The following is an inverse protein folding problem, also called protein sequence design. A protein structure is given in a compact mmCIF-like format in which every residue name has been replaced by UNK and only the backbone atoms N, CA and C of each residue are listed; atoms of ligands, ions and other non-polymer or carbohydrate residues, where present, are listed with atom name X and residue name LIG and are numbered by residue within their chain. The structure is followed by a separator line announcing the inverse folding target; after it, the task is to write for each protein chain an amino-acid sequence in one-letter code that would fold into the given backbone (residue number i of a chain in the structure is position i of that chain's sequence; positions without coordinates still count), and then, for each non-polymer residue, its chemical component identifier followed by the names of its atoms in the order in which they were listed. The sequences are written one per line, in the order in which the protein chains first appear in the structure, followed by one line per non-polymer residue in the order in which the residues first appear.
data_IF_244551599943
#
_entry.id   IF_244551599943
#
_cell.length_a   1.000
_cell.length_b   1.000
_cell.length_c   1.000
_cell.angle_alpha   90.00
_cell.angle_beta   90.00
_cell.angle_gamma   90.00
#
_symmetry.space_group_name_H-M   'P 1'
#
loop_
_entity.id
_entity.type
_entity.pdbx_description
1 polymer ?
#
# COMPACT_ATOMS: atom_id res chain seq x y z
N UNK A 1 13.19 -2.94 26.92
CA UNK A 1 13.12 -1.68 26.12
C UNK A 1 12.70 -1.60 25.06
N UNK A 2 10.96 -0.72 25.18
CA UNK A 2 10.25 -0.89 24.10
C UNK A 2 10.43 0.06 22.87
N UNK A 3 10.16 0.02 21.64
CA UNK A 3 10.22 0.72 20.36
C UNK A 3 9.16 1.43 20.46
N UNK A 4 9.02 2.99 20.52
CA UNK A 4 8.22 3.89 20.22
C UNK A 4 8.07 4.66 18.61
N UNK A 5 7.16 4.93 17.91
CA UNK A 5 7.40 5.84 17.21
C UNK A 5 6.93 7.17 17.25
N UNK A 6 7.57 8.17 17.24
CA UNK A 6 7.19 10.01 17.61
C UNK A 6 7.18 10.73 15.41
N UNK A 7 6.66 11.64 15.86
CA UNK A 7 6.41 12.47 14.54
C UNK A 7 7.70 13.22 14.88
N UNK A 8 8.72 13.24 13.64
CA UNK A 8 10.08 14.02 13.53
C UNK A 8 9.90 15.17 12.80
N UNK A 9 8.89 15.26 11.55
CA UNK A 9 8.65 16.32 10.71
C UNK A 9 7.47 16.16 9.93
N UNK A 10 7.41 17.49 8.97
CA UNK A 10 6.27 17.60 8.35
C UNK A 10 6.79 18.06 6.47
N UNK A 11 6.52 17.27 5.24
CA UNK A 11 6.60 17.48 4.62
C UNK A 11 5.67 18.48 3.77
N UNK A 12 5.61 19.48 3.27
CA UNK A 12 5.14 20.28 2.82
C UNK A 12 4.70 20.67 1.09
N UNK A 13 4.04 20.99 0.28
CA UNK A 13 4.21 21.21 -1.08
C UNK A 13 3.18 21.13 -1.74
N UNK A 14 2.37 19.69 -1.56
CA UNK A 14 1.27 19.56 -2.87
C UNK A 14 0.15 20.38 -2.70
N UNK A 15 -0.47 20.27 -3.20
CA UNK A 15 -1.70 21.36 -3.21
C UNK A 15 -3.19 20.44 -2.97
N UNK A 16 -3.14 19.33 -2.84
CA UNK A 16 -4.22 17.85 -3.40
C UNK A 16 -3.31 16.86 -2.32
N UNK A 17 -4.82 16.01 -1.95
CA UNK A 17 -4.60 15.01 -0.90
C UNK A 17 -3.13 13.97 -1.44
N UNK A 18 -2.61 13.51 -0.73
CA UNK A 18 -1.56 12.89 -0.65
C UNK A 18 -1.85 11.24 -0.87
N UNK A 19 -1.77 11.11 -2.14
CA UNK A 19 -2.68 9.08 -2.29
C UNK A 19 -1.44 8.75 -2.34
N UNK A 20 -0.23 8.53 -2.29
CA UNK A 20 1.03 7.81 -2.63
C UNK A 20 2.42 7.81 -1.97
N UNK A 21 2.94 7.26 -1.21
CA UNK A 21 3.95 7.65 -0.79
C UNK A 21 4.71 6.74 -1.56
N UNK A 22 6.56 6.27 -1.70
CA UNK A 22 7.06 5.74 -2.03
C UNK A 22 8.62 5.87 -2.17
N UNK A 23 9.48 5.01 -1.41
CA UNK A 23 10.67 4.91 -0.94
C UNK A 23 11.24 4.06 -2.07
N UNK A 24 13.08 4.50 -1.77
CA UNK A 24 13.70 3.44 -2.41
C UNK A 24 15.18 3.06 -1.78
N UNK A 25 15.41 1.87 -1.39
CA UNK A 25 16.40 1.12 -0.91
C UNK A 25 17.78 1.90 -1.35
N UNK A 26 18.05 2.58 -3.02
CA UNK A 26 19.63 3.11 -3.75
C UNK A 26 19.14 4.35 -3.25
N UNK A 27 18.50 4.96 -2.64
CA UNK A 27 18.64 6.37 -2.72
C UNK A 27 17.71 7.20 -1.44
N UNK A 28 18.69 6.18 0.07
CA UNK A 28 17.30 6.21 1.10
C UNK A 28 17.01 7.61 1.89
N UNK A 29 17.55 9.00 1.11
CA UNK A 29 17.61 10.47 1.43
C UNK A 29 16.44 10.77 0.22
N UNK A 30 15.37 10.07 -0.55
CA UNK A 30 14.54 10.30 -1.02
C UNK A 30 13.49 9.68 -1.02
N UNK A 31 12.40 9.81 -1.11
CA UNK A 31 11.28 9.57 -1.37
C UNK A 31 10.07 10.56 -2.95
N UNK A 32 9.09 9.48 -2.87
CA UNK A 32 8.32 10.19 -3.75
C UNK A 32 7.16 10.02 -3.85
N UNK A 33 6.39 11.02 -3.46
CA UNK A 33 5.02 11.72 -3.53
C UNK A 33 4.11 11.92 -4.34
N UNK A 34 2.90 10.97 -4.32
CA UNK A 34 2.49 11.67 -5.68
C UNK A 34 0.74 12.03 -5.00
N UNK A 35 -0.03 13.41 -5.67
CA UNK A 35 -0.64 13.72 -5.50
C UNK A 35 -1.81 14.23 -6.61
N UNK A 36 -2.90 14.56 -5.74
CA UNK A 36 -4.20 14.78 -6.86
C UNK A 36 -4.10 16.47 -7.49
N UNK A 37 -2.75 17.30 -7.44
CA UNK A 37 -2.40 18.29 -7.51
C UNK A 37 -2.21 18.19 -9.32
N UNK A 38 -1.46 19.88 -10.07
CA UNK A 38 -1.18 19.74 -11.32
C UNK A 38 0.56 19.44 -11.49
N UNK A 39 1.02 18.39 -12.27
CA UNK A 39 2.37 18.31 -12.62
C UNK A 39 2.54 18.34 -13.74
N UNK A 40 4.04 18.48 -14.50
CA UNK A 40 4.74 18.68 -15.90
C UNK A 40 5.05 17.02 -15.93
N UNK A 41 4.09 16.80 -16.85
CA UNK A 41 4.42 15.19 -17.81
C UNK A 41 5.32 15.28 -18.66
N UNK A 42 6.42 14.11 -18.12
CA UNK A 42 7.73 13.78 -18.93
C UNK A 42 7.12 12.51 -19.73
N UNK A 43 6.41 11.37 -19.42
CA UNK A 43 5.97 10.68 -20.26
C UNK A 43 4.43 9.85 -20.05
N UNK A 44 3.68 9.56 -20.70
CA UNK A 44 2.62 9.55 -20.71
C UNK A 44 2.02 7.71 -21.03
N UNK A 45 1.90 6.93 -20.68
CA UNK A 45 1.07 5.51 -20.69
C UNK A 45 -0.14 5.47 -21.10
N UNK A 46 -0.36 5.21 -22.29
CA UNK A 46 -1.75 5.31 -23.16
C UNK A 46 -2.43 4.08 -22.78
N UNK A 47 -3.46 3.28 -22.29
CA UNK A 47 -4.28 2.13 -22.83
C UNK A 47 -5.67 1.62 -22.02
N UNK A 48 -5.69 2.32 -20.40
CA UNK A 48 -6.59 2.24 -19.52
C UNK A 48 -8.06 3.58 -20.23
N UNK A 49 -9.02 2.53 -20.17
CA UNK A 49 -10.33 3.71 -20.62
C UNK A 49 -11.05 4.61 -19.70
N UNK A 50 -10.43 4.01 -18.09
CA UNK A 50 -10.77 5.09 -17.31
C UNK A 50 -9.75 5.31 -15.78
N UNK A 51 -10.10 5.55 -14.77
CA UNK A 51 -9.19 6.40 -14.06
C UNK A 51 -8.34 5.21 -13.15
N UNK A 52 -6.99 5.11 -13.42
CA UNK A 52 -5.53 4.55 -13.22
C UNK A 52 -5.54 4.73 -11.39
N UNK A 53 -5.99 3.59 -10.66
CA UNK A 53 -5.73 3.65 -9.39
C UNK A 53 -4.48 3.57 -8.38
N UNK A 54 -3.66 2.27 -8.90
CA UNK A 54 -2.87 1.59 -8.63
C UNK A 54 -1.51 1.46 -9.71
N UNK A 55 -0.14 1.78 -9.34
CA UNK A 55 1.07 1.69 -10.44
C UNK A 55 1.83 0.68 -9.22
N UNK A 56 2.50 0.20 -9.68
CA UNK A 56 4.07 -0.55 -8.92
C UNK A 56 5.48 -0.60 -10.38
N UNK A 57 5.93 -0.80 -9.91
CA UNK A 57 7.91 -0.74 -10.34
C UNK A 57 7.74 -2.49 -10.28
N UNK A 58 8.34 -3.61 -10.72
CA UNK A 58 8.97 -4.47 -10.25
C UNK A 58 10.27 -4.09 -9.77
N UNK A 59 10.20 -5.13 -8.99
CA UNK A 59 11.73 -5.32 -8.22
C UNK A 59 13.51 -4.88 -9.20
N UNK A 60 13.62 -5.26 -10.55
CA UNK A 60 14.43 -4.70 -11.47
C UNK A 60 14.39 -3.75 -12.08
N UNK A 61 12.95 -2.66 -11.83
CA UNK A 61 12.75 -1.38 -11.92
C UNK A 61 12.51 -1.65 -13.55
N UNK A 62 12.27 -2.52 -14.89
CA UNK A 62 11.77 -2.59 -15.71
C UNK A 62 10.83 -3.07 -16.55
N UNK A 63 9.76 -2.96 -15.35
CA UNK A 63 8.65 -3.69 -15.81
C UNK A 63 7.65 -2.34 -14.83
N UNK A 64 6.21 -1.77 -15.27
CA UNK A 64 5.47 -1.62 -14.35
C UNK A 64 4.14 -2.22 -14.92
N UNK A 65 3.58 -2.20 -13.32
CA UNK A 65 1.47 -2.51 -13.24
C UNK A 65 1.08 -1.74 -13.37
N UNK A 66 -0.22 -1.63 -13.73
CA UNK A 66 -1.38 -0.39 -13.65
C UNK A 66 -2.34 -0.88 -13.16
N UNK A 67 -3.30 -0.77 -12.02
CA UNK A 67 -4.51 -1.30 -11.91
C UNK A 67 -5.57 -0.46 -12.24
N UNK A 68 -6.88 -0.11 -13.33
CA UNK A 68 -7.72 0.57 -13.12
C UNK A 68 -9.46 0.37 -12.95
N UNK A 69 -10.19 1.55 -12.82
CA UNK A 69 -11.55 1.67 -12.65
C UNK A 69 -12.13 0.82 -13.50
N UNK A 70 -10.94 1.08 -15.20
CA UNK A 70 -12.20 0.04 -16.19
C UNK A 70 -11.87 -1.76 -15.94
N UNK A 71 -11.21 -2.37 -14.73
CA UNK A 71 -11.35 -3.31 -14.01
C UNK A 71 -10.10 -4.52 -14.98
N UNK A 72 -9.07 -3.83 -15.55
CA UNK A 72 -8.23 -4.43 -15.81
C UNK A 72 -6.84 -4.33 -15.18
N UNK A 73 -5.66 -4.78 -15.14
CA UNK A 73 -4.29 -4.78 -14.83
C UNK A 73 -3.65 -4.86 -16.26
N UNK A 74 -2.74 -3.96 -16.34
CA UNK A 74 -2.06 -3.64 -17.45
C UNK A 74 -0.53 -3.94 -16.95
N UNK A 75 0.38 -4.56 -17.97
CA UNK A 75 1.80 -4.32 -17.89
C UNK A 75 2.45 -3.94 -19.00
N UNK A 76 3.23 -2.80 -18.38
CA UNK A 76 4.62 -1.66 -19.43
C UNK A 76 5.80 -1.88 -19.11
N UNK A 77 7.05 -1.56 -20.19
CA UNK A 77 7.62 -1.30 -20.52
C UNK A 77 8.12 0.07 -19.88
N UNK A 78 9.11 0.62 -19.09
CA UNK A 78 9.11 1.76 -18.75
C UNK A 78 9.48 3.18 -20.02
N UNK A 79 9.13 2.32 -21.28
CA UNK A 79 9.11 3.28 -22.24
C UNK A 79 7.74 4.09 -22.40
N UNK A 80 6.56 3.41 -21.66
CA UNK A 80 5.58 3.08 -21.92
C UNK A 80 4.83 2.31 -22.94
N UNK A 81 5.51 1.49 -23.07
CA UNK A 81 5.02 0.22 -24.39
C UNK A 81 3.44 -0.68 -23.55
N UNK A 82 2.43 -1.07 -23.58
CA UNK A 82 1.70 -1.83 -22.87
C UNK A 82 2.18 -2.87 -23.69
N UNK A 83 2.49 -4.04 -22.51
CA UNK A 83 3.38 -5.24 -23.18
C UNK A 83 1.79 -6.16 -22.97
N UNK A 84 1.26 -6.20 -22.32
CA UNK A 84 0.15 -7.02 -21.56
C UNK A 84 -1.14 -6.51 -20.73
N UNK A 85 -2.09 -7.31 -21.27
CA UNK A 85 -3.73 -6.93 -20.53
C UNK A 85 -3.84 -7.99 -20.04
N UNK A 86 -4.22 -8.49 -18.41
CA UNK A 86 -4.80 -9.02 -17.83
C UNK A 86 -6.52 -8.51 -17.97
N UNK A 87 -7.15 -9.72 -18.94
CA UNK A 87 -8.72 -9.57 -19.06
C UNK A 87 -9.48 -11.22 -18.50
N UNK A 88 -9.02 -12.31 -19.09
CA UNK A 88 -9.04 -13.31 -18.65
C UNK A 88 -8.80 -13.35 -16.63
N UNK A 89 -10.24 -14.48 -16.45
CA UNK A 89 -10.22 -13.94 -14.52
C UNK A 89 -10.22 -12.66 -14.13
N UNK A 90 -9.91 -11.37 -14.92
CA UNK A 90 -9.87 -10.21 -14.18
C UNK A 90 -10.93 -9.85 -13.05
N UNK A 91 -10.53 -9.25 -12.52
CA UNK A 91 -11.66 -8.30 -11.15
C UNK A 91 -12.70 -8.07 -11.82
N UNK A 92 -13.93 -8.48 -11.21
CA UNK A 92 -15.34 -7.93 -11.89
C UNK A 92 -15.66 -6.51 -11.21
N UNK A 93 -14.85 -5.64 -10.87
CA UNK A 93 -15.46 -4.59 -10.30
C UNK A 93 -13.27 -3.42 -10.48
N UNK A 94 -13.81 -2.36 -9.84
CA UNK A 94 -12.24 -1.23 -9.74
C UNK A 94 -11.23 -2.02 -9.38
N UNK A 95 -9.93 -2.79 -9.89
CA UNK A 95 -8.94 -2.59 -9.44
C UNK A 95 -8.27 -1.48 -8.90
N UNK A 96 -8.31 -1.50 -7.37
CA UNK A 96 -8.14 -0.53 -6.59
C UNK A 96 -6.26 -0.82 -5.94
N UNK A 97 -5.73 -1.81 -6.19
CA UNK A 97 -4.11 -1.79 -5.80
C UNK A 97 -3.58 -3.34 -6.59
N UNK A 98 -2.50 -2.70 -6.98
CA UNK A 98 -1.50 -3.30 -7.51
C UNK A 98 -0.25 -3.75 -6.90
N UNK A 99 0.67 -4.95 -6.69
CA UNK A 99 2.12 -4.96 -6.31
C UNK A 99 2.82 -5.73 -6.95
N UNK A 100 4.28 -5.77 -7.05
CA UNK A 100 4.58 -7.02 -8.09
C UNK A 100 5.23 -7.88 -6.39
N UNK A 101 5.94 -8.65 -6.39
CA UNK A 101 6.28 -9.52 -5.53
C UNK A 101 8.01 -9.12 -5.34
N UNK A 102 8.45 -9.37 -4.14
CA UNK A 102 10.03 -8.52 -4.29
C UNK A 102 10.91 -9.80 -4.72
N UNK A 103 10.26 -11.01 -4.30
CA UNK A 103 11.28 -12.44 -4.87
C UNK A 103 10.96 -12.30 -6.67
N UNK A 104 12.38 -12.40 -7.18
CA UNK A 104 12.82 -12.77 -8.27
C UNK A 104 12.71 -14.06 -8.90
N UNK A 105 13.17 -15.02 -7.95
CA UNK A 105 12.80 -16.39 -8.57
C UNK A 105 11.25 -17.02 -8.98
N UNK A 106 10.15 -16.45 -8.23
CA UNK A 106 8.89 -16.99 -8.62
C UNK A 106 8.54 -15.37 -8.75
N UNK A 107 8.19 -15.06 -10.06
CA UNK A 107 7.62 -13.38 -10.21
C UNK A 107 6.29 -13.65 -10.11
N UNK A 108 5.77 -12.70 -9.04
CA UNK A 108 4.11 -12.47 -8.95
C UNK A 108 3.59 -11.24 -9.07
N UNK A 109 2.53 -11.22 -9.30
CA UNK A 109 1.73 -9.69 -9.14
C UNK A 109 0.33 -10.00 -8.11
N UNK A 110 0.14 -9.37 -7.36
CA UNK A 110 -1.28 -9.27 -6.30
C UNK A 110 -1.51 -8.26 -6.27
N UNK A 111 -3.05 -8.15 -6.38
CA UNK A 111 -4.11 -7.45 -6.94
C UNK A 111 -5.06 -7.33 -6.12
N UNK A 112 -6.07 -6.14 -5.66
CA UNK A 112 -7.24 -6.17 -4.69
C UNK A 112 -7.98 -5.50 -5.71
N UNK A 113 -9.28 -5.65 -5.64
CA UNK A 113 -10.44 -4.69 -5.73
C UNK A 113 -11.60 -4.31 -5.57
N UNK A 114 -12.56 -3.77 -5.51
CA UNK A 114 -14.12 -3.63 -5.02
C UNK A 114 -14.68 -4.29 -5.33
N UNK A 115 -14.53 -5.64 -6.37
CA UNK A 115 -15.04 -7.22 -5.73
C UNK A 115 -14.75 -7.82 -4.81
N UNK A 116 -14.06 -7.06 -3.54
CA UNK A 116 -13.89 -7.87 -2.52
C UNK A 116 -12.31 -9.12 -2.59
N UNK A 117 -12.08 -9.04 -3.67
CA UNK A 117 -10.82 -10.13 -4.45
C UNK A 117 -9.55 -9.90 -3.83
N UNK A 118 -8.91 -10.72 -3.67
CA UNK A 118 -7.44 -10.68 -3.76
C UNK A 118 -7.00 -11.69 -4.91
N UNK A 119 -5.95 -11.17 -5.70
CA UNK A 119 -5.85 -12.20 -7.03
C UNK A 119 -4.20 -12.04 -6.75
N UNK A 120 -3.69 -13.09 -6.82
CA UNK A 120 -2.16 -13.70 -7.20
C UNK A 120 -2.45 -13.81 -9.26
N UNK A 121 -1.29 -12.92 -9.82
CA UNK A 121 -1.16 -13.54 -11.16
C UNK A 121 0.36 -13.93 -11.15
N UNK A 122 0.47 -15.08 -12.23
CA UNK A 122 1.65 -15.46 -12.53
C UNK A 122 2.43 -14.50 -13.13
N UNK A 123 3.67 -13.67 -13.26
CA UNK A 123 4.25 -12.78 -13.89
C UNK A 123 4.81 -13.26 -15.40
N UNK A 124 5.39 -14.56 -15.65
CA UNK A 124 5.38 -15.07 -16.75
C UNK A 124 4.53 -15.56 -17.78
N UNK A 125 3.17 -15.29 -17.26
CA UNK A 125 2.11 -15.84 -18.18
C UNK A 125 0.95 -15.22 -17.98
N UNK A 126 0.97 -14.33 -17.21
CA UNK A 126 -0.16 -13.42 -16.49
C UNK A 126 -1.65 -13.82 -16.55
N UNK A 127 -1.16 -15.56 -15.86
CA UNK A 127 -2.82 -15.95 -15.89
C UNK A 127 -2.87 -15.68 -14.34
N UNK A 128 -4.06 -16.61 -13.69
CA UNK A 128 -4.22 -16.25 -12.41
C UNK A 128 -3.87 -17.63 -12.10
N UNK A 129 -3.04 -17.49 -10.72
CA UNK A 129 -2.72 -18.35 -9.78
C UNK A 129 -4.19 -18.70 -8.88
N UNK A 130 -4.41 -17.69 -8.24
CA UNK A 130 -4.85 -17.87 -6.49
C UNK A 130 -5.80 -16.93 -6.68
N UNK A 131 -7.06 -17.21 -5.92
CA UNK A 131 -7.99 -16.13 -5.90
C UNK A 131 -8.06 -16.58 -4.33
N UNK A 132 -7.89 -15.57 -3.38
CA UNK A 132 -8.38 -14.88 -2.12
C UNK A 132 -9.43 -14.79 -1.55
N UNK A 133 -10.22 -15.19 -1.18
CA UNK A 133 -11.58 -14.91 -0.93
C UNK A 133 -12.17 -15.12 0.89
N UNK A 134 -12.36 -13.97 1.49
CA UNK A 134 -12.50 -13.46 2.99
C UNK A 134 -13.26 -12.69 3.28
N UNK A 135 -13.04 -11.34 2.60
CA UNK A 135 -13.31 -9.50 2.70
C UNK A 135 -14.73 -9.61 2.24
N UNK A 136 -15.74 -9.07 3.42
CA UNK A 136 -16.89 -8.67 3.46
C UNK A 136 -17.28 -7.37 3.00
N UNK A 137 -16.05 -6.57 2.90
CA UNK A 137 -16.34 -5.22 2.14
C UNK A 137 -15.28 -4.79 0.58
N UNK A 138 -15.33 -3.91 -0.24
CA UNK A 138 -14.62 -3.50 -1.15
C UNK A 138 -13.07 -3.49 -0.39
N UNK A 139 -11.79 -3.56 -1.61
CA UNK A 139 -10.57 -3.52 -1.18
C UNK A 139 -10.09 -2.19 -1.78
N UNK A 140 -8.88 -1.71 -0.66
CA UNK A 140 -8.32 -0.15 -1.23
C UNK A 140 -7.28 -0.64 -1.55
N UNK A 141 -6.09 -1.60 -0.18
CA UNK A 141 -4.65 -1.73 -0.41
C UNK A 141 -4.45 -3.79 -0.91
N UNK A 142 -3.54 -3.86 -1.06
CA UNK A 142 -2.83 -4.98 -0.68
C UNK A 142 -1.32 -4.88 -0.41
N UNK A 143 -0.75 -5.28 -0.22
CA UNK A 143 1.38 -5.57 0.02
C UNK A 143 1.71 -6.93 0.27
N UNK A 144 3.04 -7.01 0.28
CA UNK A 144 3.44 -8.00 0.06
C UNK A 144 4.73 -8.06 0.99
N UNK A 145 5.35 -9.07 1.33
CA UNK A 145 5.99 -9.34 2.66
C UNK A 145 7.62 -9.00 2.10
N UNK A 146 8.53 -8.35 2.85
CA UNK A 146 9.91 -7.96 2.07
C UNK A 146 10.30 -9.50 1.30
N UNK A 147 10.27 -10.53 1.94
CA UNK A 147 10.83 -11.85 1.70
C UNK A 147 9.72 -12.46 0.27
N UNK A 148 8.63 -11.78 0.18
CA UNK A 148 7.47 -12.33 -0.70
C UNK A 148 7.16 -13.43 -0.18
N UNK A 149 6.34 -13.84 1.27
CA UNK A 149 5.83 -15.19 1.54
C UNK A 149 4.55 -14.73 1.72
N UNK A 150 4.49 -13.65 2.15
CA UNK A 150 2.92 -13.10 3.11
C UNK A 150 2.31 -11.67 2.00
N UNK A 151 1.08 -11.87 1.77
CA UNK A 151 0.51 -10.83 1.27
C UNK A 151 -0.55 -10.32 2.45
N UNK A 152 -0.89 -9.20 2.54
CA UNK A 152 -1.73 -8.59 3.47
C UNK A 152 -2.80 -7.63 2.43
N UNK A 153 -4.32 -7.85 3.03
CA UNK A 153 -5.15 -6.88 2.20
C UNK A 153 -5.99 -6.31 3.12
N UNK A 154 -6.74 -4.83 2.85
CA UNK A 154 -7.50 -4.40 3.29
C UNK A 154 -8.13 -2.91 2.69
N UNK A 155 -9.52 -3.35 3.42
CA UNK A 155 -10.48 -1.71 2.93
C UNK A 155 -11.37 -1.82 3.98
N UNK A 156 -12.97 -1.69 3.39
CA UNK A 156 -14.16 -1.36 3.71
C UNK A 156 -14.54 -2.14 5.30
N UNK A 157 -14.21 -3.39 5.48
CA UNK A 157 -14.59 -4.40 6.51
C UNK A 157 -13.64 -3.81 7.33
N UNK A 158 -12.24 -3.03 7.35
CA UNK A 158 -11.77 -2.68 8.51
C UNK A 158 -10.76 -4.10 8.71
N UNK A 159 -11.02 -5.22 8.30
CA UNK A 159 -9.90 -6.25 8.83
C UNK A 159 -8.81 -6.01 7.83
N UNK A 160 -7.56 -6.34 8.13
CA UNK A 160 -6.45 -6.65 7.46
C UNK A 160 -6.12 -8.10 7.65
N UNK A 161 -6.04 -8.58 6.60
CA UNK A 161 -6.20 -10.26 6.33
C UNK A 161 -4.97 -10.64 5.58
N UNK A 162 -4.26 -11.59 6.27
CA UNK A 162 -2.83 -12.21 6.03
C UNK A 162 -3.23 -13.58 5.12
N UNK A 163 -1.95 -13.72 3.95
CA UNK A 163 -2.47 -14.81 3.32
C UNK A 163 -0.98 -15.19 2.90
N UNK A 164 -1.06 -16.69 2.84
CA UNK A 164 0.23 -17.18 2.35
C UNK A 164 -0.13 -17.39 0.72
N UNK A 165 0.89 -16.76 0.25
CA UNK A 165 1.54 -16.60 -1.11
C UNK A 165 1.94 -18.36 -1.53
N UNK A 166 2.85 -18.67 -0.51
CA UNK A 166 3.37 -20.09 -1.45
C UNK A 166 2.18 -21.16 -1.52
N UNK A 167 1.41 -21.11 -0.33
CA UNK A 167 0.23 -22.39 0.38
C UNK A 167 -1.03 -21.80 -0.75
N UNK A 168 -1.39 -20.77 -1.09
CA UNK A 168 -2.62 -19.99 -1.36
C UNK A 168 -3.51 -19.45 -0.36
N UNK A 169 -3.20 -19.90 1.00
CA UNK A 169 -3.85 -19.83 2.36
C UNK A 169 -3.87 -18.46 3.06
N UNK A 170 -5.77 -18.61 3.42
CA UNK A 170 -5.48 -17.45 4.51
C UNK A 170 -4.99 -17.98 6.07
N UNK A 171 -4.37 -17.11 6.44
CA UNK A 171 -3.28 -17.01 7.85
C UNK A 171 -4.30 -16.94 8.97
N UNK A 172 -4.91 -15.63 9.18
CA UNK A 172 -5.42 -14.86 10.29
C UNK A 172 -5.73 -13.43 9.38
N UNK A 173 -6.55 -13.14 10.61
CA UNK A 173 -6.96 -11.63 10.88
C UNK A 173 -6.94 -10.73 11.76
N UNK A 174 -6.23 -9.96 10.96
CA UNK A 174 -6.00 -8.60 12.69
C UNK A 174 -7.30 -7.85 11.73
N UNK A 175 -7.51 -6.90 13.42
CA UNK A 175 -8.93 -5.99 13.58
C UNK A 175 -8.46 -4.47 13.12
N UNK A 176 -8.74 -3.68 12.29
CA UNK A 176 -8.39 -2.17 12.13
C UNK A 176 -9.45 -1.26 13.18
N UNK A 177 -10.46 -1.86 12.70
CA UNK A 177 -11.48 -1.14 13.68
C UNK A 177 -12.11 0.40 12.93
N UNK A 178 -11.69 0.43 11.57
CA UNK A 178 -12.37 1.37 10.82
C UNK A 178 -11.83 0.72 9.25
N UNK A 179 -12.15 1.46 8.32
CA UNK A 179 -11.67 1.54 6.73
C UNK A 179 -9.86 1.44 6.73
N UNK A 180 -9.57 0.12 6.41
CA UNK A 180 -8.12 0.56 5.77
C UNK A 180 -7.78 1.00 4.69
N UNK A 181 -7.18 2.13 4.54
CA UNK A 181 -6.81 2.79 4.02
C UNK A 181 -5.32 2.69 2.74
N UNK A 182 -4.31 1.99 3.43
CA UNK A 182 -3.25 1.38 2.86
C UNK A 182 -2.86 0.73 4.74
N UNK A 183 -1.64 -0.56 3.39
CA UNK A 183 -1.11 -1.14 4.50
C UNK A 183 0.58 -1.51 4.17
N UNK A 184 1.27 -1.56 4.72
CA UNK A 184 2.66 -1.55 4.61
C UNK A 184 3.27 -2.63 5.52
N UNK A 185 4.35 -3.48 5.16
CA UNK A 185 5.04 -4.37 5.91
C UNK A 185 6.20 -3.20 6.46
N UNK A 186 7.10 -3.65 7.52
CA UNK A 186 7.92 -3.02 8.28
C UNK A 186 9.17 -3.94 7.17
N UNK A 187 10.57 -3.12 6.62
CA UNK A 187 11.41 -3.65 6.14
C UNK A 187 12.25 -4.60 6.64
N UNK A 188 12.42 -4.78 8.30
CA UNK A 188 13.48 -4.94 9.33
C UNK A 188 12.86 -6.00 10.55
N UNK A 189 11.22 -5.27 10.51
CA UNK A 189 10.86 -5.50 11.92
C UNK A 189 9.19 -6.50 11.58
N UNK A 190 8.77 -7.33 12.18
CA UNK A 190 7.94 -7.84 11.68
C UNK A 190 6.64 -7.43 12.37
N UNK A 191 6.74 -6.32 11.31
CA UNK A 191 5.21 -5.47 11.80
C UNK A 191 4.74 -5.27 10.16
N UNK A 192 3.40 -5.01 10.67
CA UNK A 192 2.03 -4.51 9.61
C UNK A 192 1.91 -2.97 10.06
N UNK A 193 1.84 -2.30 9.48
CA UNK A 193 1.22 -0.88 9.64
C UNK A 193 0.02 -0.52 8.55
N UNK A 194 -1.08 -0.51 8.89
CA UNK A 194 -2.42 -0.14 8.70
C UNK A 194 -2.69 1.71 8.56
N UNK A 195 -3.01 2.06 7.64
CA UNK A 195 -3.84 3.39 7.78
C UNK A 195 -5.55 3.43 8.09
N UNK A 196 -6.20 3.42 9.55
CA UNK A 196 -7.51 3.28 9.72
C UNK A 196 -7.95 4.75 9.53
N UNK A 197 -8.34 5.17 8.80
CA UNK A 197 -8.89 6.38 9.44
C UNK A 197 -7.88 7.79 9.17
N UNK A 198 -7.93 8.72 10.78
CA UNK A 198 -7.20 9.82 11.17
C UNK A 198 -5.54 8.59 12.14
N UNK A 199 -5.73 7.78 11.67
CA UNK A 199 -4.50 6.95 12.83
C UNK A 199 -4.10 5.76 12.34
N UNK A 200 -2.90 5.51 12.58
CA UNK A 200 -2.04 4.15 11.91
C UNK A 200 -1.97 3.41 13.23
N UNK A 201 -2.39 1.88 12.81
CA UNK A 201 -2.11 0.78 14.07
C UNK A 201 -1.20 0.34 13.15
N UNK A 202 0.02 -0.55 14.33
CA UNK A 202 1.15 -1.34 13.74
C UNK A 202 0.76 -2.52 14.71
N UNK A 203 0.73 -3.55 14.15
CA UNK A 203 0.62 -4.92 14.65
C UNK A 203 2.11 -5.33 14.48
N UNK A 204 2.44 -6.23 16.03
CA UNK A 204 3.47 -7.38 15.78
C UNK A 204 2.56 -8.69 15.49
N UNK A 205 3.14 -9.08 13.96
CA UNK A 205 2.46 -10.25 13.32
C UNK A 205 2.68 -11.67 14.07
N UNK A 206 3.81 -11.68 14.74
CA UNK A 206 4.24 -13.08 15.56
C UNK A 206 3.12 -12.96 16.80
N UNK A 207 3.23 -11.65 17.42
CA UNK A 207 2.17 -11.94 18.99
C UNK A 207 0.81 -11.77 18.47
N UNK A 208 0.54 -10.84 17.08
CA UNK A 208 -0.54 -10.46 16.63
C UNK A 208 -1.74 -9.80 17.22
N UNK A 209 -0.71 -9.02 18.17
CA UNK A 209 -1.38 -7.61 18.67
C UNK A 209 -0.82 -6.20 18.25
N UNK A 210 -1.55 -5.30 18.28
CA UNK A 210 -1.46 -4.18 18.42
C UNK A 210 -0.08 -3.05 19.47
N UNK A 211 0.95 -3.20 18.75
CA UNK A 211 2.64 -2.50 19.37
C UNK A 211 1.87 -1.31 19.52
N UNK A 212 1.65 0.01 18.55
CA UNK A 212 1.57 1.28 18.78
C UNK A 212 0.60 1.28 17.80
N UNK A 213 -0.30 3.03 17.91
CA UNK A 213 -1.11 3.68 17.31
C UNK A 213 -0.67 4.95 17.18
N UNK A 214 -0.50 5.44 16.33
CA UNK A 214 0.14 7.19 15.46
C UNK A 214 -1.18 7.62 15.94
N UNK A 215 -1.66 8.89 16.24
CA UNK A 215 -2.36 9.59 16.43
C UNK A 215 -1.75 11.12 16.19
N UNK A 216 -2.54 11.87 15.43
CA UNK A 216 -1.45 13.36 15.77
C UNK A 216 -2.73 14.16 16.46
N UNK A 217 -1.75 14.60 17.56
CA UNK A 217 -1.96 15.63 18.28
C UNK A 217 -3.09 16.28 17.62
N UNK A 218 -4.24 16.53 17.55
CA UNK A 218 -5.47 17.13 17.64
C UNK A 218 -5.13 18.95 18.58
N UNK A 219 -4.54 19.91 17.72
CA UNK A 219 -4.75 21.17 18.35
C UNK A 219 -6.33 21.64 18.62
N UNK A 220 -6.99 21.24 19.12
CA UNK A 220 -8.66 21.51 19.36
C UNK A 220 -8.86 22.87 19.48
N UNK A 221 -8.35 23.97 18.13
CA UNK A 221 -9.20 24.82 18.56
C UNK A 221 -10.24 24.90 17.32
N UNK A 222 -11.63 25.19 18.51
CA UNK A 222 -13.14 24.77 18.26
C UNK A 222 -13.59 24.94 16.42
N UNK A 223 -13.13 24.02 15.63
CA UNK A 223 -13.14 23.82 14.61
C UNK A 223 -14.17 21.82 14.49
N UNK A 224 -15.39 22.47 14.21
CA UNK A 224 -16.21 21.09 13.70
C UNK A 224 -15.32 19.96 12.33
N UNK A 225 -13.92 20.48 12.29
CA UNK A 225 -13.59 19.93 11.09
C UNK A 225 -13.20 18.39 11.33
N UNK A 226 -13.15 17.70 10.86
CA UNK A 226 -13.23 15.93 10.37
C UNK A 226 -11.19 16.20 10.71
N UNK A 227 -10.57 15.46 11.26
CA UNK A 227 -9.26 15.33 11.60
C UNK A 227 -9.08 15.02 9.63
N UNK A 228 -7.78 15.02 9.39
CA UNK A 228 -6.93 14.37 8.59
C UNK A 228 -6.97 12.90 8.06
N UNK A 229 -7.50 12.13 7.07
CA UNK A 229 -7.20 10.64 7.00
C UNK A 229 -5.78 10.02 6.81
N UNK A 230 -5.28 9.38 6.72
CA UNK A 230 -3.94 8.82 6.07
C UNK A 230 -4.55 7.85 4.86
N UNK A 231 -3.72 8.44 4.19
CA UNK A 231 -3.84 7.78 2.66
C UNK A 231 -2.87 6.66 2.22
N UNK A 232 -1.50 6.86 2.47
CA UNK A 232 -0.74 6.53 2.22
C UNK A 232 0.66 5.74 3.08
N UNK A 233 1.47 4.77 3.22
CA UNK A 233 2.14 4.88 4.21
C UNK A 233 3.28 4.08 2.95
N UNK A 234 4.91 4.68 3.86
CA UNK A 234 6.01 3.79 2.97
C UNK A 234 6.87 3.93 4.39
N UNK A 235 7.94 2.79 3.97
CA UNK A 235 8.85 2.74 5.25
C UNK A 235 10.41 2.99 4.51
N UNK A 236 10.83 4.12 4.83
CA UNK A 236 12.34 4.11 4.68
C UNK A 236 13.53 2.80 4.37
N UNK A 237 14.23 2.25 4.18
CA UNK A 237 14.97 1.43 3.59
C UNK A 237 15.49 0.33 4.87
N UNK A 238 15.99 1.30 5.70
CA UNK A 238 16.62 1.19 7.14
C UNK A 238 15.19 0.98 8.72
N UNK A 239 14.06 1.07 8.10
CA UNK A 239 12.99 0.42 8.71
C UNK A 239 13.41 1.60 9.83
N UNK A 240 13.54 2.88 10.15
CA UNK A 240 13.45 3.40 11.06
C UNK A 240 12.82 4.85 10.91
N UNK A 241 12.08 5.10 9.70
CA UNK A 241 11.05 6.04 9.43
C UNK A 241 10.53 5.62 8.47
N UNK A 242 9.03 5.97 8.96
CA UNK A 242 7.14 5.60 8.34
C UNK A 242 7.03 6.89 8.01
N UNK A 243 6.65 7.10 6.29
CA UNK A 243 6.25 8.34 5.53
C UNK A 243 5.00 8.09 5.42
N UNK A 244 3.57 9.19 5.74
CA UNK A 244 2.41 8.55 6.13
C UNK A 244 1.85 10.36 5.32
N UNK A 245 0.97 9.38 4.11
CA UNK A 245 0.35 11.29 3.68
C UNK A 245 -0.88 11.20 3.67
N UNK A 246 -1.53 12.53 3.39
CA UNK A 246 -3.12 12.90 4.26
C UNK A 246 -3.72 13.41 3.75
N UNK A 247 -4.84 13.66 3.73
CA UNK A 247 -6.21 14.76 3.25
C UNK A 247 -5.94 15.93 3.95
N UNK A 248 -5.15 16.10 4.10
CA UNK A 248 -4.56 17.67 4.47
C UNK A 248 -3.38 18.16 3.26
N UNK A 249 -2.91 17.00 2.62
CA UNK A 249 -1.60 17.26 1.64
C UNK A 249 -0.79 17.08 2.25
N UNK A 250 -0.23 16.93 3.20
CA UNK A 250 0.63 17.28 4.27
C UNK A 250 1.42 15.44 4.20
N UNK A 251 2.84 15.22 4.28
CA UNK A 251 3.49 14.00 4.63
C UNK A 251 3.83 14.57 6.17
N UNK A 252 3.33 13.07 7.16
CA UNK A 252 3.88 13.43 8.25
C UNK A 252 4.87 12.19 8.24
N UNK A 253 5.92 12.48 9.01
CA UNK A 253 7.50 11.34 9.70
C UNK A 253 7.51 11.03 10.76
N UNK A 254 7.46 10.08 10.96
CA UNK A 254 7.36 9.04 12.14
C UNK A 254 8.57 8.45 12.34
N UNK A 255 9.17 8.27 13.30
CA UNK A 255 9.96 7.76 13.69
C UNK A 255 10.64 6.54 14.70
N UNK A 256 10.89 5.74 14.53
CA UNK A 256 10.85 4.41 15.73
C UNK A 256 11.98 5.28 16.72
N UNK A 257 11.64 4.87 17.72
CA UNK A 257 12.55 5.89 19.08
C UNK A 257 12.82 4.66 19.98
N UNK A 258 13.33 4.39 21.03
CA UNK A 258 13.63 3.18 22.18
C UNK A 258 13.57 4.09 23.18
N UNK A 259 12.34 4.11 23.42
CA UNK A 259 11.48 4.48 24.71
C UNK A 259 12.52 3.71 26.08
N UNK A 260 12.88 4.44 26.80
CA UNK A 260 13.85 4.31 28.20
C UNK A 260 12.65 4.86 29.04
N UNK A 261 12.04 3.46 29.89
CA UNK A 261 11.15 3.33 31.01
C UNK A 261 11.97 2.98 32.08
#
# INVERSE_FOLDING_TARGET
MTEQMTVRGTLKGHSGWVTQIATTPQFPDMILSASRGNGTTTRRFVGHTKDVLSVAFSADNRQIVSGSRDKTIKLWNTLGVCKYTIQDDSHTEWVSCVRFSPNSNNPIIVSCGWDKMVKVWNLANCKLKTNHIGHTGYLNTVTVSPDGSLCASGGKDGQAMLWDLNEGKHLYTLDGGDNINALCFSPNRYWLCAATGPSIKIWDLEGKIIVDELRQDIITTNSKAEPPQCTSLAWSADGQTLFAGYTDNLIRVWQVTIGTR
#
